data_IF_740329362381
#
_entry.id   IF_740329362381
#
_cell.length_a   1.000
_cell.length_b   1.000
_cell.length_c   1.000
_cell.angle_alpha   90.00
_cell.angle_beta   90.00
_cell.angle_gamma   90.00
#
_symmetry.space_group_name_H-M   'P 1'
#
loop_
_entity.id
_entity.type
_entity.pdbx_description
1 polymer ?
#
# COMPACT_ATOMS: atom_id res chain seq x y z
N UNK A 1 -28.18 -34.97 -52.60
CA UNK A 1 -29.78 -35.16 -51.64
C UNK A 1 -29.58 -34.72 -50.36
N UNK A 2 -30.41 -33.85 -49.94
CA UNK A 2 -30.03 -33.35 -48.54
C UNK A 2 -31.75 -33.86 -48.41
N UNK A 3 -31.78 -34.73 -46.96
CA UNK A 3 -32.82 -35.12 -46.84
C UNK A 3 -33.72 -34.15 -46.67
N UNK A 4 -35.24 -34.29 -46.09
CA UNK A 4 -36.10 -33.37 -45.96
C UNK A 4 -35.63 -33.30 -44.19
N UNK A 5 -35.36 -32.07 -44.03
CA UNK A 5 -35.45 -31.95 -42.28
C UNK A 5 -36.95 -31.72 -41.87
N UNK A 6 -36.52 -33.22 -40.67
CA UNK A 6 -38.06 -33.01 -39.89
C UNK A 6 -38.43 -31.93 -38.86
N UNK A 7 -39.77 -31.23 -39.20
CA UNK A 7 -39.91 -30.12 -38.25
C UNK A 7 -39.94 -30.87 -37.03
N UNK A 8 -38.91 -30.13 -35.84
CA UNK A 8 -39.22 -30.59 -34.30
C UNK A 8 -40.50 -30.20 -33.74
N UNK A 9 -41.02 -31.28 -33.15
CA UNK A 9 -42.17 -30.53 -31.94
C UNK A 9 -41.21 -29.44 -31.38
N UNK A 10 -42.35 -29.04 -30.49
CA UNK A 10 -42.02 -27.53 -29.91
C UNK A 10 -41.35 -28.04 -28.77
N UNK A 11 -42.08 -29.20 -28.20
CA UNK A 11 -40.94 -30.18 -26.57
C UNK A 11 -40.25 -30.48 -26.85
N UNK A 12 -39.32 -30.73 -28.44
CA UNK A 12 -38.15 -31.02 -28.44
C UNK A 12 -37.12 -30.24 -28.57
N UNK A 13 -37.51 -28.87 -28.93
CA UNK A 13 -36.45 -27.73 -29.32
C UNK A 13 -36.46 -27.10 -28.05
N UNK A 14 -37.36 -27.23 -26.73
CA UNK A 14 -37.28 -27.19 -25.39
C UNK A 14 -36.27 -27.88 -25.23
N UNK A 15 -36.28 -28.80 -25.35
CA UNK A 15 -35.46 -30.04 -25.14
C UNK A 15 -33.78 -29.69 -25.45
N UNK A 16 -33.48 -29.44 -26.80
CA UNK A 16 -32.52 -28.82 -27.42
C UNK A 16 -31.98 -27.88 -26.79
N UNK A 17 -32.86 -26.80 -26.48
CA UNK A 17 -32.49 -25.40 -25.79
C UNK A 17 -32.14 -25.33 -23.91
N UNK A 18 -32.51 -26.52 -23.70
CA UNK A 18 -32.22 -27.11 -22.28
C UNK A 18 -31.03 -27.65 -22.15
N UNK A 19 -30.87 -28.75 -22.92
CA UNK A 19 -29.64 -29.28 -23.40
C UNK A 19 -28.24 -28.23 -23.54
N UNK A 20 -28.54 -27.06 -24.45
CA UNK A 20 -27.70 -25.99 -24.59
C UNK A 20 -27.47 -24.75 -23.51
N UNK A 21 -28.55 -24.50 -22.69
CA UNK A 21 -27.99 -23.94 -21.56
C UNK A 21 -27.44 -24.66 -20.67
N UNK A 22 -27.54 -26.21 -20.45
CA UNK A 22 -27.18 -27.01 -19.48
C UNK A 22 -25.71 -27.11 -20.32
N UNK A 23 -25.27 -27.78 -21.61
CA UNK A 23 -23.97 -26.88 -21.95
C UNK A 23 -23.01 -25.78 -21.81
N UNK A 24 -23.80 -24.74 -21.76
CA UNK A 24 -23.28 -23.27 -21.62
C UNK A 24 -22.92 -23.12 -19.99
N UNK A 25 -23.96 -23.39 -19.19
CA UNK A 25 -23.59 -23.76 -17.93
C UNK A 25 -22.75 -23.95 -17.47
N UNK A 26 -22.07 -25.24 -18.07
CA UNK A 26 -21.23 -25.92 -17.34
C UNK A 26 -19.50 -25.36 -17.81
N UNK A 27 -19.70 -24.75 -18.61
CA UNK A 27 -18.61 -23.98 -19.31
C UNK A 27 -18.20 -22.49 -18.48
N UNK A 28 -19.19 -22.17 -18.21
CA UNK A 28 -19.56 -20.76 -17.27
C UNK A 28 -19.20 -21.08 -16.18
N UNK A 29 -17.63 -20.85 -16.04
CA UNK A 29 -16.89 -20.73 -14.72
C UNK A 29 -16.81 -19.77 -14.22
N UNK A 30 -17.34 -18.65 -13.63
CA UNK A 30 -17.33 -17.11 -13.36
C UNK A 30 -15.72 -17.36 -12.05
N UNK A 31 -14.26 -16.73 -12.33
CA UNK A 31 -13.32 -17.50 -11.61
C UNK A 31 -14.08 -16.30 -10.10
N UNK A 32 -14.32 -17.48 -9.53
CA UNK A 32 -14.61 -17.03 -8.07
C UNK A 32 -13.31 -17.09 -7.32
N UNK A 33 -12.26 -17.43 -7.71
CA UNK A 33 -10.61 -17.44 -6.87
C UNK A 33 -9.93 -16.49 -7.27
N UNK A 34 -10.30 -14.58 -6.66
CA UNK A 34 -9.28 -13.89 -6.99
C UNK A 34 -7.76 -14.06 -6.06
N UNK A 35 -6.90 -13.60 -7.00
CA UNK A 35 -5.48 -13.59 -6.41
C UNK A 35 -4.68 -12.29 -6.87
N UNK A 36 -3.88 -11.48 -5.94
CA UNK A 36 -3.28 -10.39 -5.93
C UNK A 36 -1.92 -10.78 -7.04
N UNK A 37 -1.77 -9.98 -7.87
CA UNK A 37 -0.20 -10.15 -8.51
C UNK A 37 0.74 -8.86 -7.71
N UNK A 38 1.30 -9.83 -6.60
CA UNK A 38 2.31 -8.59 -5.89
C UNK A 38 3.34 -7.63 -7.02
N UNK A 39 3.67 -8.06 -7.95
CA UNK A 39 4.17 -6.83 -9.06
C UNK A 39 3.59 -5.94 -9.38
N UNK A 40 1.68 -5.99 -9.58
CA UNK A 40 1.05 -4.95 -9.80
C UNK A 40 0.92 -3.91 -8.85
N UNK A 41 0.46 -4.24 -7.42
CA UNK A 41 0.78 -3.36 -6.18
C UNK A 41 1.44 -2.15 -6.36
N UNK A 42 0.32 -1.00 -6.29
CA UNK A 42 1.16 0.24 -5.88
C UNK A 42 1.20 0.59 -4.56
N UNK A 43 2.12 0.50 -3.76
CA UNK A 43 1.42 0.82 -2.37
C UNK A 43 2.14 2.44 -2.37
N UNK A 44 1.32 3.10 -2.39
CA UNK A 44 0.77 4.95 -1.64
C UNK A 44 1.29 5.16 -0.76
N UNK A 45 2.46 5.37 -0.17
CA UNK A 45 2.70 5.64 1.05
C UNK A 45 1.52 7.66 1.23
N UNK A 46 1.28 7.74 1.88
CA UNK A 46 0.32 8.71 2.59
C UNK A 46 0.83 9.88 2.84
N UNK A 47 0.90 11.19 2.71
CA UNK A 47 1.90 12.34 2.50
C UNK A 47 2.80 12.39 3.85
N UNK A 48 3.46 12.77 3.82
CA UNK A 48 4.09 13.02 5.41
C UNK A 48 3.64 13.86 6.11
N UNK A 49 2.88 14.99 5.72
CA UNK A 49 1.79 15.83 6.76
C UNK A 49 0.60 15.09 7.21
N UNK A 50 0.62 13.60 7.15
CA UNK A 50 -0.49 13.18 7.71
C UNK A 50 0.15 12.06 9.11
N UNK A 51 -0.10 12.91 10.16
CA UNK A 51 -0.41 11.97 11.45
C UNK A 51 -0.93 10.87 11.68
N UNK A 52 -1.71 10.73 10.61
CA UNK A 52 -2.80 9.48 11.13
C UNK A 52 -2.17 8.14 11.11
N UNK A 53 -2.49 7.98 12.96
CA UNK A 53 -1.84 6.85 13.55
C UNK A 53 -2.79 6.12 12.39
N UNK A 54 -2.02 5.48 11.92
CA UNK A 54 -2.62 3.93 10.92
C UNK A 54 -3.33 2.81 11.90
N UNK A 55 -5.00 3.36 12.39
CA UNK A 55 -5.79 2.58 12.89
C UNK A 55 -5.69 1.46 12.19
N UNK A 56 -4.66 0.26 12.18
CA UNK A 56 -4.60 -0.85 12.50
C UNK A 56 -5.67 -1.48 13.15
N UNK A 57 -6.55 -1.08 12.85
CA UNK A 57 -8.06 -2.31 13.50
C UNK A 57 -7.44 -3.57 13.25
N UNK A 58 -6.98 -4.25 14.16
CA UNK A 58 -6.57 -5.80 14.32
C UNK A 58 -7.89 -6.84 13.91
N UNK A 59 -8.52 -5.93 13.28
CA UNK A 59 -9.96 -6.72 12.95
C UNK A 59 -9.85 -6.92 11.15
N UNK A 60 -9.21 -6.65 10.69
CA UNK A 60 -9.01 -7.15 9.24
C UNK A 60 -8.05 -8.17 8.88
N UNK A 61 -7.73 -8.64 10.09
CA UNK A 61 -6.40 -9.69 9.68
C UNK A 61 -7.79 -10.92 9.64
N UNK A 62 -8.76 -11.31 10.18
CA UNK A 62 -9.63 -12.73 10.24
C UNK A 62 -10.22 -12.66 8.84
N UNK A 63 -10.42 -11.78 7.35
CA UNK A 63 -10.90 -12.14 6.23
C UNK A 63 -9.48 -12.53 5.24
N UNK A 64 -7.87 -13.34 5.22
CA UNK A 64 -6.96 -12.95 4.58
C UNK A 64 -6.59 -14.41 4.51
N UNK A 65 -6.61 -14.77 4.00
CA UNK A 65 -5.90 -16.19 3.64
C UNK A 65 -4.69 -16.58 3.23
N UNK A 66 -3.76 -17.27 3.93
CA UNK A 66 -2.45 -17.21 4.20
C UNK A 66 -1.66 -16.78 2.87
N UNK A 67 -1.66 -17.36 1.54
CA UNK A 67 -1.29 -16.96 0.43
C UNK A 67 -1.54 -15.52 0.15
N UNK A 68 -2.45 -14.80 0.46
CA UNK A 68 -2.98 -13.01 -0.01
C UNK A 68 -1.90 -12.69 1.31
N UNK A 69 -1.93 -13.04 2.71
CA UNK A 69 -0.91 -12.27 3.73
C UNK A 69 0.90 -12.89 2.97
N UNK A 70 1.22 -13.89 2.39
CA UNK A 70 2.10 -13.93 1.81
C UNK A 70 3.08 -13.18 0.96
N UNK A 71 1.66 -12.72 -0.08
CA UNK A 71 2.39 -11.81 -1.62
C UNK A 71 2.07 -10.29 -0.74
N UNK A 72 1.02 -10.62 0.06
CA UNK A 72 1.58 -8.75 1.11
C UNK A 72 2.92 -8.28 1.34
N UNK A 73 3.18 -9.53 2.54
CA UNK A 73 4.45 -9.06 3.10
C UNK A 73 5.64 -9.29 1.80
N UNK A 74 5.22 -10.09 0.92
CA UNK A 74 6.94 -9.91 -0.22
C UNK A 74 6.91 -8.52 -0.55
N UNK A 75 5.60 -8.10 -0.33
CA UNK A 75 5.33 -6.25 -1.22
C UNK A 75 6.16 -5.85 -0.44
N UNK A 76 5.89 -5.55 1.03
CA UNK A 76 6.18 -4.39 2.17
C UNK A 76 7.43 -5.17 2.55
N UNK A 77 7.84 -5.71 2.81
CA UNK A 77 8.87 -6.63 2.79
C UNK A 77 10.33 -5.34 2.77
N UNK A 78 11.28 -5.75 3.91
CA UNK A 78 12.62 -4.27 3.19
C UNK A 78 13.36 -4.88 2.59
N UNK A 79 13.93 -4.47 1.77
CA UNK A 79 14.97 -5.03 0.58
C UNK A 79 15.92 -6.19 1.32
N UNK A 80 16.53 -6.13 2.29
CA UNK A 80 17.63 -7.10 3.14
C UNK A 80 16.73 -8.21 3.23
N UNK A 81 15.57 -8.55 3.82
CA UNK A 81 14.44 -9.83 3.38
C UNK A 81 13.74 -10.08 2.52
N UNK A 82 14.21 -9.68 1.20
CA UNK A 82 14.39 -10.25 -0.12
C UNK A 82 15.82 -10.57 -0.66
N UNK A 83 16.67 -10.13 -0.38
CA UNK A 83 17.94 -10.31 -1.02
C UNK A 83 18.87 -10.40 0.16
N UNK A 84 19.59 -11.13 0.26
CA UNK A 84 21.00 -11.00 0.73
C UNK A 84 22.12 -10.00 0.60
N UNK A 85 22.11 -9.60 -0.60
CA UNK A 85 22.66 -8.11 -1.34
C UNK A 85 22.39 -7.66 -1.78
N UNK A 86 22.64 -6.34 -1.65
CA UNK A 86 22.30 -4.70 -2.61
C UNK A 86 22.47 -5.47 -3.70
N UNK A 87 21.38 -5.02 -4.55
CA UNK A 87 21.05 -5.56 -5.56
C UNK A 87 21.44 -3.98 -6.81
N UNK A 88 21.94 -3.11 -6.12
CA UNK A 88 21.84 -1.73 -6.62
C UNK A 88 22.73 -0.85 -5.80
N UNK A 89 23.72 -0.02 -6.47
CA UNK A 89 24.62 0.85 -5.73
C UNK A 89 24.28 1.87 -4.37
N UNK A 90 23.11 1.96 -4.94
CA UNK A 90 22.17 3.10 -4.02
C UNK A 90 21.75 2.54 -3.18
N UNK A 91 21.28 0.92 -3.08
CA UNK A 91 20.89 -0.20 -1.78
C UNK A 91 22.56 -0.40 -1.28
N UNK A 92 23.34 0.27 -1.44
CA UNK A 92 24.68 -0.57 -1.18
C UNK A 92 24.87 0.53 0.10
N UNK A 93 24.57 1.75 -0.17
CA UNK A 93 24.81 2.89 0.85
C UNK A 93 23.79 2.23 2.07
N UNK A 94 24.14 2.41 2.96
CA UNK A 94 23.26 1.99 4.34
C UNK A 94 22.61 0.85 4.59
N UNK A 95 23.38 -0.21 3.76
CA UNK A 95 22.74 -1.63 3.52
C UNK A 95 23.23 -2.44 5.00
N UNK A 96 24.43 -1.84 5.36
CA UNK A 96 24.89 -2.34 6.74
C UNK A 96 24.58 -1.26 7.88
N UNK A 97 23.74 -0.76 8.09
CA UNK A 97 23.39 0.44 8.93
C UNK A 97 22.96 0.00 10.28
N UNK A 98 22.07 -1.26 10.49
CA UNK A 98 21.93 -1.80 11.11
C UNK A 98 22.80 -2.68 12.03
N UNK A 99 23.96 -2.79 11.72
CA UNK A 99 25.03 -3.16 12.12
C UNK A 99 25.62 -2.31 13.62
N UNK A 100 25.93 -2.59 14.38
CA UNK A 100 26.83 -1.35 15.29
C UNK A 100 27.66 -0.85 15.27
N UNK A 101 27.32 0.44 14.74
CA UNK A 101 28.02 1.54 14.34
C UNK A 101 28.94 2.06 15.33
N UNK A 102 30.34 2.33 15.05
CA UNK A 102 30.93 3.18 16.40
C UNK A 102 30.49 4.77 16.82
N UNK A 103 29.93 4.89 17.88
CA UNK A 103 29.71 5.55 18.69
C UNK A 103 31.04 6.62 19.07
N UNK A 104 31.29 7.50 18.28
CA UNK A 104 32.15 8.45 19.31
C UNK A 104 31.91 8.74 20.45
N UNK A 105 33.04 8.31 21.34
CA UNK A 105 32.95 8.19 22.65
C UNK A 105 32.37 9.86 23.44
N UNK A 106 32.92 10.62 23.09
CA UNK A 106 32.97 12.16 22.99
C UNK A 106 32.46 12.95 21.65
N UNK A 107 30.91 12.91 22.12
CA UNK A 107 29.88 14.07 20.63
C UNK A 107 30.17 15.45 21.73
N UNK A 108 30.22 16.35 20.54
CA UNK A 108 30.19 17.90 20.63
C UNK A 108 29.53 18.59 19.73
N UNK A 109 28.37 18.03 20.01
CA UNK A 109 27.08 19.05 19.71
C UNK A 109 26.82 19.80 20.49
N UNK A 110 26.17 21.01 19.38
CA UNK A 110 26.38 22.32 20.15
C UNK A 110 24.59 22.37 21.22
N UNK A 111 25.09 22.41 22.22
CA UNK A 111 23.84 22.27 22.89
C UNK A 111 22.91 24.02 22.34
N UNK A 112 21.47 23.94 22.55
CA UNK A 112 20.67 24.77 21.89
C UNK A 112 21.12 25.76 23.43
N UNK A 113 21.55 27.16 22.72
CA UNK A 113 21.19 28.27 23.65
C UNK A 113 19.86 28.35 23.77
N UNK A 114 19.55 29.41 25.16
CA UNK A 114 18.50 29.89 25.57
C UNK A 114 17.39 30.60 24.59
N UNK A 115 18.09 31.15 23.80
CA UNK A 115 17.12 32.04 22.35
C UNK A 115 16.91 30.48 21.64
N UNK A 116 17.49 29.74 21.12
CA UNK A 116 17.23 28.40 19.94
C UNK A 116 16.31 27.58 21.02
N UNK A 117 16.44 27.94 22.18
CA UNK A 117 15.35 26.83 22.75
C UNK A 117 13.70 27.40 22.93
N UNK A 118 13.91 28.97 23.28
CA UNK A 118 12.65 29.76 23.46
C UNK A 118 12.07 29.56 21.86
N UNK A 119 12.83 29.96 20.38
CA UNK A 119 12.25 30.14 19.52
C UNK A 119 11.75 28.63 18.85
N UNK A 120 12.18 27.53 19.04
CA UNK A 120 11.79 26.19 19.05
C UNK A 120 10.54 25.89 19.85
N UNK A 121 10.46 26.28 20.76
CA UNK A 121 9.19 25.83 21.77
C UNK A 121 8.07 27.04 21.75
N UNK A 122 8.53 28.39 20.97
CA UNK A 122 7.61 29.35 20.41
C UNK A 122 6.51 28.66 19.21
N UNK A 123 7.51 27.99 17.91
CA UNK A 123 6.97 26.92 17.16
C UNK A 123 6.35 26.29 17.75
N UNK A 124 6.69 25.26 18.58
CA UNK A 124 5.84 24.16 18.87
C UNK A 124 4.31 24.29 19.45
N UNK A 125 4.21 25.95 20.37
CA UNK A 125 3.07 26.09 21.07
C UNK A 125 1.99 27.04 20.04
N UNK A 126 2.66 27.37 19.32
CA UNK A 126 1.78 28.78 18.71
C UNK A 126 1.93 28.37 16.74
N UNK A 127 2.43 27.66 16.50
CA UNK A 127 2.42 26.83 15.33
C UNK A 127 3.29 27.69 13.99
N UNK A 128 3.70 29.16 15.05
CA UNK A 128 4.19 30.23 13.82
C UNK A 128 5.80 30.58 14.70
N UNK A 129 6.55 31.13 13.80
CA UNK A 129 7.80 31.12 13.92
C UNK A 129 7.49 32.51 14.57
N UNK A 130 8.60 32.52 15.77
CA UNK A 130 8.72 34.31 17.05
C UNK A 130 9.07 35.25 16.02
N UNK A 131 9.74 35.06 14.96
CA UNK A 131 10.52 35.91 13.68
C UNK A 131 9.22 36.53 12.77
N UNK A 132 8.03 36.33 12.72
CA UNK A 132 7.18 36.24 11.83
C UNK A 132 6.95 37.44 12.36
N UNK A 133 6.64 38.63 11.29
CA UNK A 133 5.80 39.71 11.00
C UNK A 133 4.73 39.83 11.28
N UNK A 134 4.18 40.56 11.96
CA UNK A 134 2.24 40.70 12.34
C UNK A 134 2.09 41.81 11.32
N UNK A 135 3.08 42.48 10.69
CA UNK A 135 2.76 43.82 9.94
C UNK A 135 1.93 43.38 8.63
N UNK A 136 1.13 42.50 8.34
CA UNK A 136 0.21 42.20 7.30
C UNK A 136 -1.32 42.35 7.87
N UNK A 137 -1.46 42.40 9.45
CA UNK A 137 -2.66 42.62 10.09
C UNK A 137 -3.40 44.12 10.40
N UNK A 138 -2.52 44.74 10.22
CA UNK A 138 -3.24 46.46 10.72
C UNK A 138 -2.86 47.34 9.48
N UNK A 139 -2.72 46.65 8.14
CA UNK A 139 -2.84 47.71 7.07
C UNK A 139 -3.86 47.81 6.70
N UNK A 140 -5.13 47.23 7.04
CA UNK A 140 -6.32 47.78 7.08
C UNK A 140 -7.26 48.26 8.23
N UNK A 141 -7.24 49.77 7.96
CA UNK A 141 -7.96 50.47 8.68
C UNK A 141 -7.82 52.15 8.32
#
# INVERSE_FOLDING_TARGET
>A
MSSPQRKLNPIEEHACLNEAIRKEMQFSRINETFTLNPNSLILLTDKPNKTALINLNENYEEGLTSDMKDKLYKVTAIPKMKNNFPATSNQEVGWDSDLPQYKPTWNYAKPSCAETKYASNYYTMTGRSPYSNKISENIKK
#
